data_IF_400621340049
#
_entry.id   IF_400621340049
#
_cell.length_a   1.000
_cell.length_b   1.000
_cell.length_c   1.000
_cell.angle_alpha   90.00
_cell.angle_beta   90.00
_cell.angle_gamma   90.00
#
_symmetry.space_group_name_H-M   'P 1'
#
loop_
_entity.id
_entity.type
_entity.pdbx_description
1 polymer ?
#
# COMPACT_ATOMS: atom_id res chain seq x y z
N UNK A 1 -55.10 -5.84 43.88
CA UNK A 1 -53.94 -6.29 44.72
C UNK A 1 -52.41 -6.40 43.84
N UNK A 2 -51.48 -5.83 44.24
CA UNK A 2 -49.98 -5.55 44.64
C UNK A 2 -49.74 -6.84 45.36
N UNK A 3 -48.21 -7.53 44.85
CA UNK A 3 -47.21 -6.30 45.12
C UNK A 3 -45.84 -6.66 44.26
N UNK A 4 -45.30 -5.15 43.40
CA UNK A 4 -44.42 -4.73 44.75
C UNK A 4 -43.42 -5.88 44.80
N UNK A 5 -41.94 -5.67 44.06
CA UNK A 5 -40.72 -5.63 44.34
C UNK A 5 -39.48 -5.06 43.68
N UNK A 6 -39.49 -4.47 44.13
CA UNK A 6 -38.08 -2.97 43.69
C UNK A 6 -36.98 -4.36 43.99
N UNK A 7 -36.08 -3.96 42.68
CA UNK A 7 -34.66 -4.20 42.98
C UNK A 7 -34.03 -2.88 42.61
N UNK A 8 -33.37 -2.15 43.19
CA UNK A 8 -32.54 -1.32 42.88
C UNK A 8 -30.97 -2.19 43.77
N UNK A 9 -30.03 -2.47 42.43
CA UNK A 9 -28.81 -2.23 42.56
C UNK A 9 -28.25 -1.56 40.84
N UNK A 10 -27.09 -0.62 41.19
CA UNK A 10 -26.07 -0.42 42.04
C UNK A 10 -24.99 -1.05 41.41
N UNK A 11 -24.18 0.28 40.68
CA UNK A 11 -22.85 -0.54 40.15
C UNK A 11 -22.71 -1.54 39.00
N UNK A 12 -21.70 -0.96 37.99
CA UNK A 12 -20.44 -0.46 38.15
C UNK A 12 -19.93 -0.19 36.36
N UNK A 13 -20.07 1.15 36.24
CA UNK A 13 -18.88 1.47 35.04
C UNK A 13 -17.79 0.93 35.07
N UNK A 14 -17.19 -0.14 34.45
CA UNK A 14 -15.91 -0.70 34.30
C UNK A 14 -15.86 -0.06 32.75
N UNK A 15 -14.98 1.05 32.26
CA UNK A 15 -14.68 1.20 31.41
C UNK A 15 -13.35 0.36 31.09
N UNK A 16 -13.71 -0.48 29.82
CA UNK A 16 -12.12 -1.05 29.16
C UNK A 16 -12.26 -0.96 27.63
N UNK A 17 -11.78 0.55 27.48
CA UNK A 17 -11.38 1.03 26.31
C UNK A 17 -9.61 1.03 27.04
N UNK A 18 -9.06 0.03 26.32
CA UNK A 18 -7.19 0.77 26.21
C UNK A 18 -7.01 -1.42 25.66
N UNK A 19 -7.14 -1.39 24.94
CA UNK A 19 -6.19 -2.39 23.77
C UNK A 19 -6.16 -1.58 22.67
N UNK A 20 -5.72 -0.15 22.61
CA UNK A 20 -4.96 0.11 21.29
C UNK A 20 -3.53 -0.17 21.44
N UNK A 21 -3.88 -1.24 20.43
CA UNK A 21 -1.98 -1.94 20.18
C UNK A 21 -1.08 -1.12 19.81
N UNK A 22 -0.29 -0.34 20.27
CA UNK A 22 0.42 0.65 19.62
C UNK A 22 1.35 -0.04 18.86
N UNK A 23 0.97 -0.05 17.86
CA UNK A 23 2.23 -0.30 16.47
C UNK A 23 3.54 0.53 16.85
N UNK A 24 4.06 0.16 17.67
CA UNK A 24 5.92 0.90 17.87
C UNK A 24 6.34 1.17 17.30
N UNK A 25 6.38 1.92 16.11
CA UNK A 25 7.11 2.00 15.08
C UNK A 25 8.73 1.77 15.63
N UNK A 26 9.59 1.40 14.94
CA UNK A 26 10.96 0.99 15.69
C UNK A 26 11.88 2.13 15.43
N UNK A 27 12.17 2.58 16.69
CA UNK A 27 13.13 3.86 16.44
C UNK A 27 13.84 3.77 15.95
N UNK A 28 14.28 4.58 14.88
CA UNK A 28 15.67 4.58 14.08
C UNK A 28 16.66 4.98 15.02
N UNK A 29 17.84 3.89 15.13
CA UNK A 29 19.29 3.14 15.33
C UNK A 29 20.12 3.80 14.57
N UNK A 30 20.45 5.13 14.50
CA UNK A 30 21.55 5.24 13.82
C UNK A 30 22.49 4.56 13.68
N UNK A 31 23.35 3.57 12.49
CA UNK A 31 24.50 3.59 12.68
C UNK A 31 24.53 2.02 12.40
N UNK A 32 24.02 1.08 12.03
CA UNK A 32 24.35 -0.72 11.81
C UNK A 32 22.76 -0.75 10.71
N UNK A 33 23.96 -1.66 10.05
CA UNK A 33 23.42 -2.12 8.75
C UNK A 33 22.13 -2.85 9.21
N UNK A 34 21.29 -2.23 9.05
CA UNK A 34 19.26 -2.80 8.94
C UNK A 34 19.83 -4.39 8.61
N UNK A 35 18.94 -5.25 9.81
CA UNK A 35 19.10 -6.51 9.27
C UNK A 35 18.36 -7.00 8.32
N UNK A 36 18.77 -7.71 7.34
CA UNK A 36 17.68 -7.88 6.07
C UNK A 36 16.78 -8.16 6.06
N UNK A 37 16.24 -9.33 7.36
CA UNK A 37 15.12 -9.56 7.89
C UNK A 37 14.90 -8.64 7.89
N UNK A 38 14.43 -7.97 8.61
CA UNK A 38 13.83 -6.14 9.01
C UNK A 38 13.47 -6.09 7.89
N UNK A 39 13.95 -5.58 6.73
CA UNK A 39 13.85 -5.08 5.55
C UNK A 39 12.71 -5.75 4.63
N UNK A 40 13.18 -6.89 4.61
CA UNK A 40 12.30 -8.23 3.93
C UNK A 40 11.37 -8.37 4.76
N UNK A 41 11.02 -7.83 5.68
CA UNK A 41 9.14 -8.89 6.84
C UNK A 41 8.49 -7.78 6.33
N UNK A 42 8.75 -6.14 5.84
CA UNK A 42 7.52 -5.43 5.56
C UNK A 42 6.69 -5.58 4.15
N UNK A 43 7.53 -6.54 3.69
CA UNK A 43 7.17 -6.76 2.17
C UNK A 43 6.49 -8.19 1.75
N UNK A 44 6.36 -9.00 3.07
CA UNK A 44 5.43 -10.42 3.20
C UNK A 44 4.19 -10.00 3.05
N UNK A 45 3.27 -11.04 2.25
CA UNK A 45 2.09 -11.40 2.21
C UNK A 45 1.66 -11.42 3.22
N UNK A 46 1.48 -11.62 4.54
CA UNK A 46 1.08 -11.45 5.89
C UNK A 46 0.33 -9.88 6.34
N UNK A 47 2.12 -8.94 6.20
CA UNK A 47 1.95 -7.83 6.29
C UNK A 47 1.28 -6.74 5.03
N UNK A 48 0.77 -7.66 3.61
CA UNK A 48 -0.03 -6.89 2.34
C UNK A 48 -1.76 -7.37 3.33
N UNK A 49 -1.92 -8.11 3.97
CA UNK A 49 -3.00 -8.88 4.20
C UNK A 49 -4.14 -8.19 5.34
N UNK A 50 -3.23 -7.53 6.10
CA UNK A 50 -3.11 -6.72 7.29
C UNK A 50 -3.52 -5.55 6.73
N UNK A 51 -3.07 -5.10 6.04
CA UNK A 51 -3.34 -3.59 5.31
C UNK A 51 -4.49 -3.89 4.60
N UNK A 52 -4.42 -4.65 3.79
CA UNK A 52 -5.70 -4.80 2.80
C UNK A 52 -7.01 -5.26 3.68
N UNK A 53 -7.44 -5.66 4.91
CA UNK A 53 -8.35 -5.88 5.78
C UNK A 53 -8.40 -4.32 6.59
N UNK A 54 -7.61 -3.45 6.71
CA UNK A 54 -7.59 -2.51 7.20
C UNK A 54 -8.45 -1.06 6.04
N UNK A 55 -8.13 -1.82 4.60
CA UNK A 55 -8.81 -1.21 3.80
C UNK A 55 -7.67 -0.43 2.49
N UNK A 56 -6.47 -0.36 2.90
CA UNK A 56 -5.46 0.38 2.57
C UNK A 56 -4.97 -0.33 1.26
N UNK A 57 -4.48 0.02 0.41
CA UNK A 57 -4.61 -0.43 -1.11
C UNK A 57 -3.20 0.09 -1.47
N UNK A 58 -2.05 -0.45 -1.13
CA UNK A 58 -0.46 0.35 -1.57
C UNK A 58 0.33 -0.92 -1.87
N UNK A 59 0.76 -0.13 -3.63
CA UNK A 59 1.19 -0.95 -4.58
C UNK A 59 2.68 -0.67 -4.31
N UNK A 60 3.59 -1.50 -4.89
CA UNK A 60 5.29 -1.24 -4.44
C UNK A 60 5.98 -1.52 -5.65
N UNK A 61 6.78 -0.73 -5.82
CA UNK A 61 7.21 -0.89 -7.55
C UNK A 61 8.93 -1.65 -6.77
N UNK A 62 9.51 -2.36 -8.05
CA UNK A 62 10.61 -3.12 -7.21
C UNK A 62 11.24 -2.98 -8.62
N UNK A 63 12.80 -1.78 -8.27
CA UNK A 63 13.89 -2.04 -9.55
C UNK A 63 14.19 -2.78 -10.31
N UNK A 64 15.42 -2.40 -11.33
CA UNK A 64 15.23 -1.33 -11.98
C UNK A 64 14.38 -1.12 -12.61
N UNK A 65 14.24 0.35 -13.02
CA UNK A 65 13.66 0.96 -14.08
C UNK A 65 14.32 0.86 -15.39
N UNK A 66 13.99 1.81 -16.60
CA UNK A 66 12.75 3.27 -16.49
C UNK A 66 11.34 2.50 -16.58
N UNK A 67 10.38 3.22 -15.94
CA UNK A 67 9.31 2.88 -16.05
C UNK A 67 8.48 3.03 -17.51
N UNK A 68 7.22 2.20 -17.85
CA UNK A 68 6.70 2.79 -19.25
C UNK A 68 6.25 4.17 -19.47
N UNK A 69 6.22 5.04 -20.59
CA UNK A 69 5.14 5.62 -20.80
C UNK A 69 4.08 5.79 -20.55
N UNK A 70 3.85 7.18 -19.41
CA UNK A 70 2.10 7.69 -19.23
C UNK A 70 2.17 6.72 -18.01
N UNK A 71 3.61 6.01 -17.02
CA UNK A 71 3.45 5.30 -15.56
C UNK A 71 2.68 6.57 -14.40
N UNK A 72 3.30 8.15 -14.83
CA UNK A 72 3.40 8.58 -13.93
C UNK A 72 1.54 9.23 -13.56
N UNK A 73 0.91 9.52 -15.11
CA UNK A 73 -0.59 9.17 -15.11
C UNK A 73 -0.96 8.33 -14.42
N UNK A 74 -0.97 6.89 -14.68
CA UNK A 74 -1.36 5.80 -13.91
C UNK A 74 -0.96 5.75 -12.72
N UNK A 75 -0.07 6.28 -11.77
CA UNK A 75 0.03 6.28 -10.53
C UNK A 75 -0.67 7.64 -9.99
N UNK A 76 -1.07 8.38 -10.60
CA UNK A 76 -2.17 9.75 -10.09
C UNK A 76 -3.63 8.98 -10.34
N UNK A 77 -3.67 8.47 -11.29
CA UNK A 77 -5.26 7.83 -11.67
C UNK A 77 -5.81 6.88 -10.58
N UNK A 78 -4.40 5.78 -9.78
CA UNK A 78 -4.94 5.27 -9.14
C UNK A 78 -5.26 5.84 -7.35
N UNK A 79 -4.02 6.90 -7.07
CA UNK A 79 -4.50 7.57 -6.08
C UNK A 79 -5.73 8.78 -6.07
N UNK A 80 -6.13 9.01 -7.22
CA UNK A 80 -7.44 9.95 -7.52
C UNK A 80 -8.15 8.98 -7.21
N UNK A 81 -8.61 7.94 -8.36
CA UNK A 81 -9.81 7.25 -8.21
C UNK A 81 -9.80 5.91 -7.37
N UNK A 82 -8.68 5.39 -6.77
CA UNK A 82 -8.73 4.37 -6.22
C UNK A 82 -8.60 4.58 -4.93
N UNK A 83 -8.06 5.59 -4.43
CA UNK A 83 -7.11 6.01 -2.89
C UNK A 83 -6.09 5.39 -2.99
N UNK A 84 -5.88 4.74 -3.80
CA UNK A 84 -4.39 3.45 -4.00
C UNK A 84 -3.16 4.09 -3.48
N UNK A 85 -1.97 4.19 -2.85
CA UNK A 85 -0.93 4.62 -3.12
C UNK A 85 -0.05 3.58 -3.81
N UNK A 86 0.75 4.45 -3.86
CA UNK A 86 2.18 3.60 -4.89
C UNK A 86 3.28 3.87 -4.19
N UNK A 87 4.56 3.22 -3.83
CA UNK A 87 5.61 3.28 -2.97
C UNK A 87 6.89 2.67 -4.31
N UNK A 88 7.93 3.27 -4.51
CA UNK A 88 9.25 2.88 -4.90
C UNK A 88 10.06 1.93 -4.15
N UNK A 89 10.21 0.74 -4.26
CA UNK A 89 11.04 0.71 -2.98
C UNK A 89 12.70 1.21 -3.78
N UNK A 90 13.38 1.23 -2.50
CA UNK A 90 14.87 2.02 -2.80
C UNK A 90 15.43 0.52 -2.84
N UNK A 91 16.74 0.60 -3.90
CA UNK A 91 17.86 -0.08 -3.70
C UNK A 91 18.22 -0.09 -1.93
N UNK A 92 18.56 -1.42 -1.92
CA UNK A 92 18.48 -1.64 -0.56
C UNK A 92 20.20 -2.29 -0.18
N UNK A 93 20.85 -2.16 -1.47
CA UNK A 93 22.58 -2.71 -1.64
C UNK A 93 22.42 -4.06 -0.99
N UNK A 94 20.94 -4.93 -0.90
CA UNK A 94 21.49 -6.68 -1.06
C UNK A 94 22.15 -7.06 -1.82
N UNK A 95 22.69 -8.15 -1.35
CA UNK A 95 23.20 -9.21 -2.47
C UNK A 95 21.74 -9.49 -3.03
N UNK A 96 22.26 -10.43 -4.76
CA UNK A 96 21.88 -10.57 -5.45
C UNK A 96 20.57 -11.45 -4.88
N UNK A 97 20.13 -12.48 -3.79
CA UNK A 97 19.80 -13.61 -3.45
C UNK A 97 18.68 -13.13 -2.78
N UNK A 98 19.02 -11.87 -2.07
CA UNK A 98 17.95 -11.26 -0.82
C UNK A 98 17.37 -10.59 -1.90
N UNK A 99 17.46 -9.48 -2.89
CA UNK A 99 17.58 -9.01 -3.93
C UNK A 99 16.43 -9.99 -4.82
N UNK A 100 16.47 -10.73 -4.98
CA UNK A 100 15.62 -12.06 -5.87
C UNK A 100 14.30 -11.95 -4.77
N UNK A 101 14.64 -12.42 -3.72
CA UNK A 101 13.91 -12.41 -2.48
C UNK A 101 12.66 -11.33 -2.34
N UNK A 102 13.66 -10.25 -1.94
CA UNK A 102 12.48 -8.71 -2.15
C UNK A 102 11.40 -8.82 -3.49
N UNK A 103 12.40 -9.31 -4.34
CA UNK A 103 11.21 -9.20 -5.86
C UNK A 103 9.82 -10.00 -5.67
N UNK A 104 10.51 -11.18 -5.09
CA UNK A 104 9.23 -12.26 -5.33
C UNK A 104 7.92 -11.90 -4.17
N UNK A 105 8.77 -11.02 -2.62
CA UNK A 105 7.95 -10.89 -1.61
C UNK A 105 6.81 -9.82 -2.29
N UNK A 106 7.87 -8.27 -2.96
CA UNK A 106 6.82 -7.68 -3.76
C UNK A 106 5.75 -7.85 -4.93
N UNK A 107 6.56 -9.01 -5.55
CA UNK A 107 5.25 -9.29 -6.29
C UNK A 107 4.16 -9.84 -5.20
N UNK A 108 4.27 -10.44 -4.46
CA UNK A 108 2.98 -11.63 -3.84
C UNK A 108 2.20 -10.17 -3.10
N UNK A 109 2.86 -9.41 -2.68
CA UNK A 109 2.28 -8.39 -2.09
C UNK A 109 1.28 -7.59 -3.01
N UNK A 110 1.77 -6.98 -4.12
CA UNK A 110 1.07 -6.49 -5.53
C UNK A 110 -0.30 -7.09 -5.97
N UNK A 111 0.21 -8.79 -5.61
CA UNK A 111 -1.10 -9.77 -6.23
C UNK A 111 -2.41 -9.80 -4.71
N UNK A 112 -1.75 -9.34 -3.82
CA UNK A 112 -3.14 -9.51 -3.01
C UNK A 112 -3.32 -7.86 -3.41
N UNK A 113 -2.87 -6.87 -3.06
CA UNK A 113 -3.58 -5.40 -3.22
C UNK A 113 -4.05 -5.43 -4.75
N UNK A 114 -3.70 -6.27 -5.53
CA UNK A 114 -4.43 -5.96 -6.69
C UNK A 114 -5.84 -6.80 -6.60
N UNK A 115 -6.18 -8.10 -5.84
CA UNK A 115 -7.22 -8.64 -5.82
C UNK A 115 -8.13 -7.63 -4.39
N UNK A 116 -7.42 -6.86 -3.99
CA UNK A 116 -8.53 -5.89 -2.97
C UNK A 116 -9.20 -4.46 -3.95
N UNK A 117 -8.01 -4.21 -5.05
CA UNK A 117 -8.33 -3.32 -5.72
C UNK A 117 -9.41 -3.83 -6.83
N UNK A 118 -9.71 -5.15 -7.30
CA UNK A 118 -10.48 -5.49 -8.10
C UNK A 118 -11.75 -5.88 -6.95
N UNK A 119 -11.86 -6.17 -6.30
CA UNK A 119 -12.83 -6.45 -5.31
C UNK A 119 -14.03 -5.01 -4.83
N UNK A 120 -12.83 -4.20 -4.65
CA UNK A 120 -13.81 -2.67 -4.48
C UNK A 120 -13.71 -1.94 -5.80
N UNK A 121 -12.92 -1.85 -6.54
CA UNK A 121 -13.36 -0.86 -7.82
C UNK A 121 -13.75 -2.03 -8.65
N UNK A 122 -14.14 -3.41 -8.86
CA UNK A 122 -13.99 -3.91 -10.37
C UNK A 122 -13.10 -4.52 -11.07
N UNK A 123 -13.29 -5.52 -11.25
CA UNK A 123 -12.39 -6.60 -12.37
C UNK A 123 -11.71 -5.50 -13.28
N UNK A 124 -10.28 -5.68 -13.44
CA UNK A 124 -9.29 -5.28 -14.72
C UNK A 124 -8.98 -3.87 -14.64
N UNK A 125 -9.46 -3.42 -13.04
CA UNK A 125 -8.97 -1.83 -12.86
C UNK A 125 -8.07 -1.39 -12.55
N UNK A 126 -6.99 -2.09 -12.54
CA UNK A 126 -5.81 -1.83 -12.64
C UNK A 126 -5.00 -1.55 -14.13
N UNK A 127 -5.60 -2.54 -15.32
CA UNK A 127 -5.21 -2.27 -16.65
C UNK A 127 -5.95 -1.61 -17.08
N UNK A 128 -7.29 -1.15 -16.89
CA UNK A 128 -7.94 0.33 -17.36
C UNK A 128 -7.03 1.77 -17.32
N UNK A 129 -6.87 1.58 -15.49
CA UNK A 129 -6.02 3.04 -15.53
C UNK A 129 -4.60 3.02 -16.03
N UNK A 130 -3.94 2.03 -17.00
CA UNK A 130 -2.75 1.84 -16.89
C UNK A 130 -2.80 2.22 -18.32
N UNK A 131 -3.82 1.88 -19.66
CA UNK A 131 -4.50 2.33 -20.60
C UNK A 131 -4.27 3.87 -20.80
N UNK A 132 -4.97 3.82 -19.81
CA UNK A 132 -5.88 5.58 -20.03
C UNK A 132 -4.66 6.16 -19.06
N UNK A 133 -3.70 5.96 -18.06
CA UNK A 133 -2.40 6.78 -18.25
C UNK A 133 -1.81 6.69 -19.35
N UNK A 134 -1.24 5.70 -19.75
CA UNK A 134 -0.82 5.90 -21.13
C UNK A 134 -1.32 6.51 -22.46
N UNK A 135 -2.83 6.53 -22.50
CA UNK A 135 -3.00 7.21 -23.25
C UNK A 135 -3.27 9.16 -23.01
N UNK A 136 -3.08 9.48 -21.76
CA UNK A 136 -3.16 10.63 -21.57
C UNK A 136 -1.99 11.50 -21.69
N UNK A 137 -0.73 10.30 -21.75
CA UNK A 137 0.54 10.65 -21.75
C UNK A 137 0.72 10.88 -23.22
N UNK A 138 0.17 9.83 -24.24
CA UNK A 138 0.37 10.12 -25.73
C UNK A 138 -0.31 11.63 -26.21
N UNK A 139 -1.70 12.11 -25.60
CA UNK A 139 -2.16 12.89 -25.55
C UNK A 139 -1.49 14.51 -25.62
N UNK A 140 -0.59 13.95 -24.22
CA UNK A 140 -0.42 15.31 -23.94
C UNK A 140 1.47 15.25 -24.51
N UNK A 141 1.74 14.42 -25.38
CA UNK A 141 3.01 14.43 -26.03
C UNK A 141 2.95 14.78 -27.34
N UNK A 142 1.45 14.69 -27.81
CA UNK A 142 1.60 15.13 -29.20
C UNK A 142 0.96 17.09 -29.19
N UNK A 143 0.83 17.37 -28.11
CA UNK A 143 0.24 18.99 -27.64
C UNK A 143 1.81 19.88 -27.48
N UNK A 144 2.59 19.12 -26.43
CA UNK A 144 4.15 19.43 -26.20
C UNK A 144 4.86 20.01 -27.38
N UNK A 145 5.22 21.44 -27.69
CA UNK A 145 5.89 22.30 -28.39
C UNK A 145 7.52 21.75 -28.48
N UNK A 146 8.02 20.80 -29.39
CA UNK A 146 9.64 20.65 -29.43
C UNK A 146 10.14 21.82 -28.60
N UNK A 147 10.35 22.05 -28.00
CA UNK A 147 11.79 22.96 -27.44
C UNK A 147 12.60 22.56 -28.04
N UNK A 148 13.17 23.42 -29.28
CA UNK A 148 14.38 23.34 -29.96
C UNK A 148 15.31 23.79 -28.37
N UNK A 149 16.00 22.64 -28.57
CA UNK A 149 17.20 22.80 -27.44
C UNK A 149 18.56 23.76 -28.20
N UNK A 150 18.78 25.10 -27.73
CA UNK A 150 19.91 25.63 -28.18
C UNK A 150 21.41 25.42 -28.64
#
# INVERSE_FOLDING_TARGET
MFPRTTICLAGLLLALFSGCGEVRLPKKNAGGKQPVAAELSIHTANAAEKMAAEGIILFKEYPPLPSPPGHGEYIQLLKERCKADYLLVKDTGLNEKDQEKLRLLVQNWNEIMNGELEKKFGPDMRAKLQKEGEDKWREASKKAPRKKSP
#
